data_IF_836917167685
#
_entry.id   IF_836917167685
#
_cell.length_a   1.000
_cell.length_b   1.000
_cell.length_c   1.000
_cell.angle_alpha   90.00
_cell.angle_beta   90.00
_cell.angle_gamma   90.00
#
_symmetry.space_group_name_H-M   'P 1'
#
loop_
_entity.id
_entity.type
_entity.pdbx_description
1 polymer ?
#
# COMPACT_ATOMS: atom_id res chain seq x y z
N UNK A 1 -45.78 -5.02 9.81
CA UNK A 1 -44.89 -4.17 11.08
C UNK A 1 -43.62 -3.99 10.61
N UNK A 2 -43.09 -3.00 10.20
CA UNK A 2 -41.84 -3.09 9.33
C UNK A 2 -41.15 -1.75 8.92
N UNK A 3 -41.89 -0.84 8.41
CA UNK A 3 -41.48 0.82 8.12
C UNK A 3 -41.03 1.52 8.72
N UNK A 4 -41.66 1.92 10.07
CA UNK A 4 -41.38 2.38 11.34
C UNK A 4 -39.91 1.53 11.81
N UNK A 5 -39.54 0.37 11.98
CA UNK A 5 -38.47 0.12 12.57
C UNK A 5 -37.17 0.59 11.84
N UNK A 6 -36.98 0.14 10.31
CA UNK A 6 -36.31 1.04 9.67
C UNK A 6 -35.64 2.42 9.62
N UNK A 7 -36.75 3.41 10.19
CA UNK A 7 -36.76 4.45 9.80
C UNK A 7 -35.82 4.85 11.28
N UNK A 8 -36.13 4.07 12.28
CA UNK A 8 -36.15 4.08 14.12
C UNK A 8 -34.55 3.86 13.96
N UNK A 9 -34.09 2.47 12.92
CA UNK A 9 -33.03 1.99 13.20
C UNK A 9 -31.78 2.92 12.35
N UNK A 10 -32.27 3.41 11.14
CA UNK A 10 -31.54 4.38 10.55
C UNK A 10 -31.26 5.61 11.10
N UNK A 11 -32.18 6.00 12.01
CA UNK A 11 -31.43 7.48 12.96
C UNK A 11 -31.17 7.13 13.77
N UNK A 12 -30.94 5.73 15.01
CA UNK A 12 -29.95 5.26 15.74
C UNK A 12 -28.90 4.72 15.37
N UNK A 13 -28.70 4.53 14.14
CA UNK A 13 -27.22 4.01 13.65
C UNK A 13 -26.25 5.26 13.12
N UNK A 14 -27.32 6.12 12.85
CA UNK A 14 -26.67 7.51 12.03
C UNK A 14 -26.13 8.31 13.52
N UNK A 15 -26.85 8.13 14.38
CA UNK A 15 -26.37 8.97 15.65
C UNK A 15 -25.23 7.97 16.13
N UNK A 16 -25.37 7.33 16.66
CA UNK A 16 -23.89 5.78 16.88
C UNK A 16 -22.84 6.07 16.12
N UNK A 17 -22.91 5.69 14.59
CA UNK A 17 -21.48 5.80 13.58
C UNK A 17 -21.17 7.33 13.57
N UNK A 18 -21.75 8.04 13.47
CA UNK A 18 -21.30 9.71 13.10
C UNK A 18 -20.56 10.14 14.69
N UNK A 19 -21.09 9.82 15.84
CA UNK A 19 -20.63 10.08 17.29
C UNK A 19 -19.06 9.36 17.20
N UNK A 20 -18.93 7.93 16.95
CA UNK A 20 -17.98 7.52 16.69
C UNK A 20 -17.07 7.86 15.89
N UNK A 21 -17.20 8.30 14.63
CA UNK A 21 -16.56 9.09 13.71
C UNK A 21 -15.75 10.11 14.34
N UNK A 22 -16.44 11.23 14.69
CA UNK A 22 -16.25 12.24 15.17
C UNK A 22 -15.08 12.11 16.30
N UNK A 23 -15.25 11.28 17.48
CA UNK A 23 -14.14 10.83 18.49
C UNK A 23 -12.85 10.52 17.73
N UNK A 24 -13.04 9.57 16.86
CA UNK A 24 -11.86 8.95 16.23
C UNK A 24 -11.40 10.04 15.46
N UNK A 25 -11.86 11.04 14.33
CA UNK A 25 -11.35 12.10 13.71
C UNK A 25 -10.59 13.31 14.66
N UNK A 26 -11.47 13.58 15.98
CA UNK A 26 -10.41 14.67 16.64
C UNK A 26 -9.32 13.83 17.46
N UNK A 27 -9.49 12.62 17.91
CA UNK A 27 -7.97 12.13 18.26
C UNK A 27 -7.12 12.24 17.35
N UNK A 28 -7.24 12.07 15.89
CA UNK A 28 -6.23 11.56 14.79
C UNK A 28 -5.96 12.57 14.21
N UNK A 29 -6.87 13.87 14.23
CA UNK A 29 -6.17 15.01 13.69
C UNK A 29 -4.98 15.64 13.80
N UNK A 30 -4.15 15.08 14.89
CA UNK A 30 -2.81 15.72 15.09
C UNK A 30 -1.78 14.67 14.44
N UNK A 31 -1.97 13.88 14.11
CA UNK A 31 -1.02 12.66 13.79
C UNK A 31 -0.52 12.92 12.29
N UNK A 32 0.63 12.98 12.10
CA UNK A 32 1.27 13.52 10.94
C UNK A 32 2.93 12.59 10.57
N UNK A 33 2.93 12.06 9.45
CA UNK A 33 3.86 11.54 8.45
C UNK A 33 5.36 12.54 8.60
N UNK A 34 6.06 11.63 9.28
CA UNK A 34 7.18 13.10 9.08
C UNK A 34 8.10 12.57 7.88
N UNK A 35 9.43 13.59 7.70
CA UNK A 35 10.36 12.81 6.53
C UNK A 35 11.26 11.60 6.76
N UNK A 36 11.05 10.96 7.87
CA UNK A 36 11.85 9.71 7.96
C UNK A 36 10.79 8.51 8.49
N UNK A 37 9.87 8.67 7.86
CA UNK A 37 8.69 8.01 7.82
C UNK A 37 7.81 7.77 9.26
N UNK A 38 8.10 7.84 10.22
CA UNK A 38 7.44 7.77 11.24
C UNK A 38 6.24 8.73 11.81
N UNK A 39 5.21 8.43 12.04
CA UNK A 39 4.13 8.76 12.32
C UNK A 39 4.34 9.64 14.00
N UNK A 40 4.27 11.00 14.07
CA UNK A 40 4.18 11.36 15.48
C UNK A 40 3.19 12.50 15.54
N UNK A 41 2.84 12.57 16.93
CA UNK A 41 1.83 13.61 17.52
C UNK A 41 2.53 15.21 17.70
N UNK A 42 1.65 16.17 17.35
CA UNK A 42 2.18 17.46 17.60
C UNK A 42 2.62 17.56 18.91
N UNK A 43 3.52 16.84 20.08
CA UNK A 43 4.15 16.62 20.74
C UNK A 43 5.20 16.44 20.15
N UNK A 44 5.42 15.56 19.38
CA UNK A 44 6.62 15.14 18.68
C UNK A 44 7.32 13.60 19.25
N UNK A 45 5.92 13.17 20.06
CA UNK A 45 6.34 11.53 20.34
C UNK A 45 5.68 11.04 18.88
N UNK A 46 6.55 9.70 19.10
CA UNK A 46 6.22 8.58 18.28
C UNK A 46 5.45 7.87 18.61
N UNK A 47 4.37 7.27 17.30
CA UNK A 47 2.92 6.20 17.75
C UNK A 47 3.44 5.50 16.53
N UNK A 48 3.69 5.43 15.74
CA UNK A 48 4.47 4.49 14.79
C UNK A 48 5.39 4.71 14.32
N UNK A 49 7.11 3.66 14.43
CA UNK A 49 8.25 3.94 13.64
C UNK A 49 7.76 3.87 11.98
N UNK A 50 7.43 3.13 11.40
CA UNK A 50 6.89 2.96 9.78
C UNK A 50 5.60 3.79 9.41
N UNK A 51 4.88 4.61 8.78
CA UNK A 51 3.59 4.19 8.97
C UNK A 51 3.74 3.42 7.89
N UNK A 52 2.20 2.82 8.36
CA UNK A 52 1.50 1.70 7.95
C UNK A 52 2.32 0.26 7.68
N UNK A 53 3.29 0.33 8.30
CA UNK A 53 4.65 -0.84 8.09
C UNK A 53 5.29 -0.89 7.27
N UNK A 54 4.51 -0.72 6.02
CA UNK A 54 4.93 -0.87 5.04
C UNK A 54 5.75 0.73 3.96
N UNK A 55 5.26 1.31 4.62
CA UNK A 55 5.50 3.36 4.50
C UNK A 55 4.48 3.70 3.16
N UNK A 56 3.25 2.72 2.78
CA UNK A 56 2.75 3.13 1.28
C UNK A 56 1.40 3.54 1.35
N UNK A 57 1.20 5.14 0.76
CA UNK A 57 -0.09 5.34 0.78
C UNK A 57 -1.45 4.52 0.38
N UNK A 58 -2.01 3.93 1.08
CA UNK A 58 -3.64 3.10 0.59
C UNK A 58 -4.05 4.09 -0.59
N UNK A 59 -3.95 5.33 -0.68
CA UNK A 59 -4.97 5.73 -1.51
C UNK A 59 -3.85 5.85 -3.42
N UNK A 60 -2.83 5.47 -3.51
CA UNK A 60 -1.62 5.39 -4.16
C UNK A 60 -1.27 3.71 -4.70
N UNK A 61 -1.57 3.36 -3.78
CA UNK A 61 -1.57 1.69 -3.75
C UNK A 61 -2.73 1.43 -5.17
N UNK A 62 -2.27 0.56 -5.90
CA UNK A 62 -2.37 -0.22 -7.26
C UNK A 62 -3.98 -1.32 -6.89
N UNK A 63 -3.03 -2.43 -6.18
CA UNK A 63 -3.59 -3.54 -6.21
C UNK A 63 -5.18 -3.41 -5.75
N UNK A 64 -5.73 -4.32 -6.24
CA UNK A 64 -7.33 -4.14 -6.31
C UNK A 64 -8.09 -5.72 -5.31
N UNK A 65 -7.43 -6.67 -4.81
CA UNK A 65 -7.18 -7.55 -4.11
C UNK A 65 -6.29 -7.56 -3.13
N UNK A 66 -6.63 -8.25 -1.75
CA UNK A 66 -6.02 -8.49 -0.64
C UNK A 66 -5.37 -6.81 0.21
N UNK A 67 -5.43 -5.75 -0.53
CA UNK A 67 -4.54 -4.79 -0.10
C UNK A 67 -3.10 -4.53 -0.55
N UNK A 68 -2.67 -5.80 -1.72
CA UNK A 68 -1.87 -5.74 -2.50
C UNK A 68 -0.90 -4.42 -2.86
N UNK A 69 0.05 -3.73 -2.77
CA UNK A 69 0.37 -2.52 -3.15
C UNK A 69 0.70 -2.15 -4.08
N UNK A 70 0.95 -3.56 -5.41
CA UNK A 70 0.98 -3.61 -6.80
C UNK A 70 0.26 -4.42 -7.35
N UNK A 71 -0.24 -4.06 -8.76
CA UNK A 71 -0.82 -4.74 -9.71
C UNK A 71 0.19 -5.12 -10.55
N UNK A 72 0.60 -6.60 -10.40
CA UNK A 72 1.68 -6.94 -11.44
C UNK A 72 1.56 -7.36 -12.56
N UNK A 73 -0.13 -8.15 -12.48
CA UNK A 73 -0.50 -8.07 -14.22
C UNK A 73 -0.51 -6.84 -15.17
N UNK A 74 -0.77 -5.87 -14.62
CA UNK A 74 -1.11 -4.70 -15.33
C UNK A 74 0.22 -3.94 -15.43
N UNK A 75 1.37 -4.09 -14.92
CA UNK A 75 2.41 -3.59 -14.71
C UNK A 75 3.29 -4.45 -15.81
N UNK A 76 3.45 -5.49 -15.62
CA UNK A 76 3.65 -6.76 -16.79
C UNK A 76 3.67 -6.54 -17.90
N UNK A 77 2.57 -5.92 -18.62
CA UNK A 77 1.86 -5.88 -19.56
C UNK A 77 2.22 -4.57 -19.76
N UNK A 78 2.07 -3.61 -18.88
CA UNK A 78 2.44 -1.86 -19.72
C UNK A 78 4.27 -1.94 -19.57
N UNK A 79 5.07 -3.06 -19.17
CA UNK A 79 6.48 -2.99 -18.96
C UNK A 79 6.68 -3.78 -20.65
N UNK A 80 6.04 -4.77 -21.05
CA UNK A 80 5.96 -5.21 -22.73
C UNK A 80 5.72 -3.85 -23.77
N UNK A 81 4.79 -3.08 -23.49
CA UNK A 81 4.39 -1.98 -24.23
C UNK A 81 5.21 -1.02 -24.30
N UNK A 82 5.81 -0.82 -23.32
CA UNK A 82 6.88 0.30 -23.09
C UNK A 82 8.23 -0.17 -24.04
N UNK A 83 8.54 -1.58 -23.34
CA UNK A 83 9.57 -2.04 -23.65
C UNK A 83 9.57 -2.88 -25.15
N UNK A 84 9.03 -2.89 -26.26
CA UNK A 84 9.11 -3.64 -27.02
C UNK A 84 10.29 -4.36 -27.27
N UNK A 85 10.29 -6.27 -27.21
CA UNK A 85 11.12 -6.52 -27.70
C UNK A 85 11.93 -6.43 -29.02
N UNK A 86 13.19 -5.34 -28.93
CA UNK A 86 13.77 -5.41 -30.45
C UNK A 86 14.63 -6.74 -30.50
N UNK A 87 15.49 -7.44 -31.45
CA UNK A 87 15.66 -8.50 -32.11
C UNK A 87 16.56 -9.50 -31.26
N UNK A 88 16.58 -8.76 -29.88
CA UNK A 88 17.34 -9.59 -28.56
C UNK A 88 16.54 -11.00 -28.19
N UNK A 89 17.02 -11.88 -28.71
CA UNK A 89 16.65 -13.32 -27.63
C UNK A 89 16.37 -12.83 -26.25
N UNK A 90 15.28 -13.47 -25.69
CA UNK A 90 14.83 -13.16 -24.45
C UNK A 90 15.89 -14.46 -23.90
N UNK A 91 16.65 -14.28 -22.46
CA UNK A 91 17.57 -15.12 -21.81
C UNK A 91 16.31 -16.06 -21.36
N UNK A 92 16.30 -17.37 -21.32
CA UNK A 92 15.40 -18.41 -20.57
C UNK A 92 15.51 -18.18 -19.29
N UNK A 93 14.87 -18.31 -17.85
CA UNK A 93 15.06 -18.42 -16.47
C UNK A 93 15.96 -19.01 -16.30
N UNK A 94 16.55 -19.83 -16.14
CA UNK A 94 18.03 -20.73 -16.53
C UNK A 94 19.07 -19.84 -16.49
N UNK A 95 19.11 -19.28 -17.66
CA UNK A 95 20.28 -18.43 -18.02
C UNK A 95 20.02 -16.99 -17.13
N UNK A 96 19.15 -16.72 -17.07
CA UNK A 96 18.99 -15.14 -16.25
C UNK A 96 19.75 -15.73 -14.45
N UNK A 97 19.12 -16.97 -14.18
CA UNK A 97 19.64 -17.37 -12.89
C UNK A 97 21.43 -17.73 -12.71
N UNK A 98 22.27 -18.38 -13.74
CA UNK A 98 23.39 -18.49 -14.02
C UNK A 98 23.68 -17.31 -14.59
N UNK A 99 23.69 -16.62 -14.97
CA UNK A 99 23.94 -14.95 -15.06
C UNK A 99 23.85 -14.32 -14.42
N UNK A 100 23.06 -14.42 -13.28
CA UNK A 100 22.78 -13.54 -12.13
C UNK A 100 23.96 -14.13 -10.78
N UNK A 101 23.65 -15.60 -11.06
CA UNK A 101 24.65 -16.05 -10.02
C UNK A 101 26.40 -16.04 -10.49
N UNK A 102 26.79 -15.95 -11.57
CA UNK A 102 27.88 -15.47 -12.03
C UNK A 102 28.40 -13.83 -11.76
N UNK A 103 27.42 -12.91 -12.07
CA UNK A 103 27.71 -11.37 -11.58
C UNK A 103 27.92 -11.58 -9.88
N UNK A 104 26.67 -12.49 -9.21
CA UNK A 104 26.90 -11.91 -7.88
C UNK A 104 28.88 -12.63 -7.23
N UNK A 105 29.00 -13.88 -8.02
CA UNK A 105 30.20 -14.34 -7.78
C UNK A 105 31.66 -13.40 -8.82
N UNK A 106 31.80 -12.75 -9.27
CA UNK A 106 32.42 -11.88 -9.66
C UNK A 106 32.45 -10.32 -9.06
N UNK A 107 31.47 -10.74 -7.90
CA UNK A 107 31.69 -9.11 -7.32
C UNK A 107 31.67 -9.12 -6.10
N UNK A 108 31.80 -10.30 -5.21
CA UNK A 108 32.08 -11.06 -4.34
C UNK A 108 33.62 -11.39 -3.49
N UNK A 109 34.17 -11.83 -4.74
CA UNK A 109 35.25 -12.30 -4.99
C UNK A 109 36.55 -11.17 -5.35
N UNK A 110 36.64 -10.27 -5.19
CA UNK A 110 37.33 -9.25 -4.88
C UNK A 110 37.35 -8.64 -3.81
#
# INVERSE_FOLDING_TARGET
>A
MGGREGLVDTAVKTAETGYMARRLTKVMEDLCVQYDNTVRNSGGCIIQFCYGDDGMDPAVMEGTEDGAPLDLPRLFLKAKETCPARKNEYLSPEQVIEMVEQAFKTRYDS
#
